data_IF_046633189084
#
_entry.id   IF_046633189084
#
_cell.length_a   1.000
_cell.length_b   1.000
_cell.length_c   1.000
_cell.angle_alpha   90.00
_cell.angle_beta   90.00
_cell.angle_gamma   90.00
#
_symmetry.space_group_name_H-M   'P 1'
#
loop_
_entity.id
_entity.type
_entity.pdbx_description
1 polymer ?
#
# COMPACT_ATOMS: atom_id res chain seq x y z
N UNK A 1 -13.48 10.53 19.24
CA UNK A 1 -12.58 11.09 19.36
C UNK A 1 -11.54 10.88 17.68
N UNK A 2 -11.73 9.81 17.76
CA UNK A 2 -10.85 9.41 16.50
C UNK A 2 -11.22 9.34 15.27
N UNK A 3 -12.50 9.79 15.50
CA UNK A 3 -13.42 10.25 14.18
C UNK A 3 -13.49 11.59 13.64
N UNK A 4 -13.29 12.33 15.03
CA UNK A 4 -13.21 13.83 14.44
C UNK A 4 -11.89 14.04 13.95
N UNK A 5 -10.44 13.37 14.28
CA UNK A 5 -9.45 13.15 13.94
C UNK A 5 -9.39 13.29 12.69
N UNK A 6 -10.24 12.07 11.88
CA UNK A 6 -9.76 11.37 10.72
C UNK A 6 -10.55 12.32 10.05
N UNK A 7 -11.58 12.77 10.37
CA UNK A 7 -12.40 14.07 9.88
C UNK A 7 -12.05 15.06 9.50
N UNK A 8 -11.04 15.91 10.41
CA UNK A 8 -9.96 16.95 10.08
C UNK A 8 -8.96 16.74 9.21
N UNK A 9 -8.01 15.43 9.06
CA UNK A 9 -6.96 15.11 8.07
C UNK A 9 -7.12 15.01 7.01
N UNK A 10 -8.44 14.29 6.83
CA UNK A 10 -9.51 14.02 5.47
C UNK A 10 -9.99 15.49 4.69
N UNK A 11 -10.13 16.55 5.60
CA UNK A 11 -10.20 17.84 5.06
C UNK A 11 -9.25 18.74 4.81
N UNK A 12 -7.75 18.61 5.47
CA UNK A 12 -6.62 18.71 5.12
C UNK A 12 -6.20 18.40 3.59
N UNK A 13 -6.22 17.26 3.71
CA UNK A 13 -5.67 16.16 2.81
C UNK A 13 -6.99 16.57 1.04
N UNK A 14 -7.97 16.93 1.53
CA UNK A 14 -8.67 17.32 -0.22
C UNK A 14 -8.28 18.53 -0.24
N UNK A 15 -8.04 20.01 0.90
CA UNK A 15 -7.66 20.86 0.73
C UNK A 15 -6.69 21.10 -0.04
N UNK A 16 -5.34 20.26 -0.35
CA UNK A 16 -4.79 20.25 -1.11
C UNK A 16 -3.51 20.70 -0.06
N UNK A 17 -3.12 20.55 1.13
CA UNK A 17 -2.58 21.16 2.30
C UNK A 17 -1.26 20.43 2.53
N UNK A 18 -1.77 18.93 2.09
CA UNK A 18 -0.90 17.53 1.81
C UNK A 18 -1.16 17.55 0.44
N UNK A 19 0.13 16.81 -0.02
CA UNK A 19 0.41 16.36 -1.23
C UNK A 19 -0.59 14.64 -1.13
N UNK A 20 0.29 13.96 -0.15
CA UNK A 20 -0.39 12.58 0.41
C UNK A 20 0.09 12.80 1.86
N UNK A 21 -1.35 12.26 2.43
CA UNK A 21 -1.34 11.89 4.32
C UNK A 21 -1.46 10.45 3.85
N UNK A 22 -0.50 9.72 5.14
CA UNK A 22 0.15 8.26 5.09
C UNK A 22 -0.79 8.03 5.89
N UNK A 23 -1.47 7.45 6.75
CA UNK A 23 -1.86 6.57 7.52
C UNK A 23 -1.37 5.05 7.72
N UNK A 24 -1.19 4.69 9.07
CA UNK A 24 -0.23 3.33 9.36
C UNK A 24 -1.21 2.84 10.63
N UNK A 25 -1.80 1.73 11.11
CA UNK A 25 -1.71 1.04 12.07
C UNK A 25 -0.80 0.25 13.22
N UNK A 26 -0.21 0.57 14.28
CA UNK A 26 0.53 0.49 14.69
C UNK A 26 0.44 -1.09 14.78
N UNK A 27 -0.63 -1.60 15.24
CA UNK A 27 -1.44 -2.65 15.80
C UNK A 27 -1.23 -3.80 14.26
N UNK A 28 -1.57 -3.47 13.07
CA UNK A 28 -1.07 -4.05 11.87
C UNK A 28 0.30 -4.56 11.70
N UNK A 29 1.10 -3.45 11.81
CA UNK A 29 2.50 -3.37 11.50
C UNK A 29 2.86 -4.73 12.63
N UNK A 30 2.63 -4.49 13.73
CA UNK A 30 3.28 -5.96 15.12
C UNK A 30 2.93 -6.78 14.55
N UNK A 31 1.89 -7.19 13.70
CA UNK A 31 1.83 -8.65 13.31
C UNK A 31 3.05 -8.87 12.55
N UNK A 32 3.84 -8.35 11.52
CA UNK A 32 5.11 -8.66 11.42
C UNK A 32 6.18 -8.05 11.89
N UNK A 33 6.26 -8.09 12.85
CA UNK A 33 7.14 -8.30 14.41
C UNK A 33 7.03 -9.93 14.93
N UNK A 34 8.18 -10.30 14.41
CA UNK A 34 8.33 -11.59 15.51
C UNK A 34 8.45 -11.87 17.12
N UNK A 35 8.86 -12.58 18.03
CA UNK A 35 9.36 -12.59 19.27
C UNK A 35 10.21 -11.65 19.80
N UNK A 36 10.33 -10.38 19.48
CA UNK A 36 10.98 -9.19 20.19
C UNK A 36 10.57 -8.99 20.98
N UNK A 37 11.54 -9.08 21.90
CA UNK A 37 11.88 -8.21 22.87
C UNK A 37 11.54 -6.99 23.28
N UNK A 38 10.46 -6.44 24.63
CA UNK A 38 9.96 -5.24 24.77
C UNK A 38 10.92 -4.12 24.58
N UNK A 39 12.00 -4.05 24.80
CA UNK A 39 13.34 -2.84 24.44
C UNK A 39 13.20 -2.67 23.17
N UNK A 40 13.00 -3.76 22.27
CA UNK A 40 13.38 -3.69 20.88
C UNK A 40 11.98 -3.21 20.02
N UNK A 41 10.98 -3.38 20.49
CA UNK A 41 9.10 -3.40 20.08
C UNK A 41 9.15 -2.02 18.94
N UNK A 42 9.18 -0.79 20.10
CA UNK A 42 9.16 -0.03 19.03
C UNK A 42 9.80 0.73 17.62
N UNK A 43 11.53 -0.01 18.31
CA UNK A 43 12.74 0.12 17.30
C UNK A 43 12.12 -0.84 15.98
N UNK A 44 11.54 -1.84 16.36
CA UNK A 44 11.30 -2.93 14.77
C UNK A 44 10.04 -2.51 14.47
N UNK A 45 9.09 -2.03 14.76
CA UNK A 45 7.94 -1.66 14.35
C UNK A 45 8.25 -0.21 13.23
N UNK A 46 8.92 0.75 13.87
CA UNK A 46 9.61 2.02 12.94
C UNK A 46 10.71 1.36 11.64
N UNK A 47 11.13 0.32 12.51
CA UNK A 47 12.25 -0.16 10.79
C UNK A 47 11.40 -0.79 9.97
N UNK A 48 10.37 -1.45 10.12
CA UNK A 48 9.43 -2.16 9.43
C UNK A 48 8.38 -1.32 8.62
N UNK A 49 8.03 0.18 9.11
CA UNK A 49 7.42 1.55 8.41
C UNK A 49 8.47 2.18 7.60
N UNK A 50 9.60 2.47 8.31
CA UNK A 50 10.48 3.61 7.71
C UNK A 50 11.26 2.49 6.38
N UNK A 51 11.57 1.26 6.77
CA UNK A 51 12.05 0.59 5.38
C UNK A 51 10.98 0.68 3.83
N UNK A 52 9.70 0.48 4.57
CA UNK A 52 8.86 0.13 3.43
C UNK A 52 8.59 1.37 2.90
N UNK A 53 8.93 1.93 3.79
CA UNK A 53 8.17 3.85 3.25
C UNK A 53 9.68 4.56 2.12
N UNK A 54 10.93 3.83 2.80
CA UNK A 54 12.04 4.28 2.16
C UNK A 54 12.41 3.54 0.57
N UNK A 55 11.92 1.96 0.65
CA UNK A 55 11.29 1.55 -0.82
C UNK A 55 10.96 2.19 -1.64
N UNK A 56 9.51 2.15 -1.21
CA UNK A 56 8.38 2.61 -2.39
C UNK A 56 9.36 4.27 -2.57
N UNK A 57 9.62 4.91 -2.02
CA UNK A 57 10.52 6.42 -2.26
C UNK A 57 12.04 6.20 -3.33
N UNK A 58 12.56 5.07 -3.11
CA UNK A 58 13.27 4.72 -3.98
C UNK A 58 13.07 4.43 -5.34
N UNK A 59 11.99 3.53 -5.45
CA UNK A 59 11.17 2.87 -6.79
C UNK A 59 10.26 4.37 -7.65
N UNK A 60 9.98 4.83 -6.82
CA UNK A 60 8.98 6.05 -7.23
C UNK A 60 9.60 7.28 -7.68
N UNK A 61 11.61 7.06 -7.36
CA UNK A 61 12.15 7.79 -8.70
C UNK A 61 13.08 7.15 -8.84
N UNK A 62 12.79 6.08 -9.94
CA UNK A 62 13.57 5.05 -10.34
C UNK A 62 12.69 4.74 -11.54
N UNK A 63 13.17 4.77 -12.75
CA UNK A 63 12.86 4.02 -13.63
C UNK A 63 12.37 2.18 -14.27
N UNK A 64 11.24 1.79 -13.99
CA UNK A 64 11.10 0.66 -13.65
C UNK A 64 11.27 0.40 -15.15
N UNK A 65 11.89 -1.83 -15.37
CA UNK A 65 12.45 -2.28 -16.21
C UNK A 65 11.08 -2.52 -17.26
N UNK A 66 10.24 -2.70 -16.59
CA UNK A 66 9.16 -3.12 -17.27
C UNK A 66 7.51 -2.39 -16.10
N UNK A 67 6.50 -1.91 -16.83
CA UNK A 67 5.42 -0.90 -16.54
C UNK A 67 5.62 0.07 -16.00
N UNK A 68 4.83 0.62 -15.58
CA UNK A 68 4.81 2.35 -15.47
C UNK A 68 3.82 2.67 -13.81
N UNK A 69 4.52 2.96 -12.96
CA UNK A 69 3.90 3.47 -12.07
C UNK A 69 3.11 4.97 -12.13
N UNK A 70 1.83 5.06 -11.74
CA UNK A 70 0.90 5.93 -12.32
C UNK A 70 0.91 6.67 -11.12
N UNK A 71 1.08 8.42 -11.13
CA UNK A 71 0.19 8.98 -10.35
C UNK A 71 -0.92 9.51 -9.91
N UNK A 72 -1.24 9.48 -8.38
CA UNK A 72 -2.52 9.35 -7.63
C UNK A 72 -3.58 10.52 -8.47
N UNK A 73 -4.67 10.02 -8.89
CA UNK A 73 -5.70 11.23 -9.04
C UNK A 73 -5.25 12.67 -8.16
N UNK A 74 -6.07 13.38 -7.82
CA UNK A 74 -6.06 15.09 -7.03
C UNK A 74 -7.11 14.30 -6.37
N UNK A 75 -8.17 13.70 -6.35
CA UNK A 75 -8.56 13.20 -5.32
C UNK A 75 -8.01 12.04 -4.07
N UNK A 76 -7.03 10.89 -4.37
CA UNK A 76 -6.45 10.67 -3.53
C UNK A 76 -5.33 10.84 -3.21
N UNK A 77 -5.63 11.67 -2.23
CA UNK A 77 -4.46 12.21 -1.15
C UNK A 77 -4.54 11.13 -0.14
N UNK A 78 -4.72 10.72 0.49
CA UNK A 78 -5.03 9.79 1.21
C UNK A 78 -4.79 8.25 1.08
N UNK A 79 -3.08 7.56 1.50
CA UNK A 79 -2.78 6.60 1.33
C UNK A 79 -1.82 5.82 2.12
N UNK A 80 -2.10 4.58 1.82
CA UNK A 80 -1.40 3.31 3.39
C UNK A 80 0.11 2.69 2.33
N UNK A 81 0.76 2.13 2.97
CA UNK A 81 1.62 1.47 2.36
C UNK A 81 1.70 -0.49 3.13
N UNK A 82 2.32 -0.74 2.21
CA UNK A 82 2.44 -2.32 2.70
C UNK A 82 3.56 -3.05 1.76
N UNK A 83 3.64 -4.34 2.19
CA UNK A 83 4.39 -5.20 1.78
C UNK A 83 3.01 -6.43 1.28
N UNK A 84 3.58 -7.40 0.37
CA UNK A 84 2.88 -8.31 -0.55
C UNK A 84 3.78 -9.96 -0.80
N UNK A 85 3.21 -10.65 -0.68
CA UNK A 85 4.02 -12.32 -1.30
C UNK A 85 3.96 -12.24 -2.11
N UNK A 86 5.73 -12.86 -2.93
CA UNK A 86 5.47 -12.90 -3.98
C UNK A 86 4.66 -14.37 -4.65
N UNK A 87 5.06 -15.25 -3.57
CA UNK A 87 4.59 -16.40 -3.71
C UNK A 87 3.15 -16.62 -4.24
N UNK A 88 2.16 -15.83 -3.03
CA UNK A 88 0.71 -16.05 -2.91
C UNK A 88 -0.49 -14.91 -3.77
N UNK A 89 0.90 -13.61 -3.62
CA UNK A 89 0.31 -12.48 -3.73
C UNK A 89 -0.36 -12.14 -2.91
N UNK A 90 -0.37 -12.35 -1.65
CA UNK A 90 -1.06 -11.86 -0.44
C UNK A 90 -0.93 -10.51 -0.09
N UNK A 91 -1.93 -9.28 0.19
CA UNK A 91 -1.37 -8.15 0.20
C UNK A 91 -1.45 -7.54 2.06
N UNK A 92 -0.55 -7.29 2.67
CA UNK A 92 -0.68 -6.64 3.84
C UNK A 92 -0.83 -5.38 4.03
N UNK A 93 -1.49 -4.18 3.89
CA UNK A 93 -1.64 -3.26 3.85
C UNK A 93 -1.07 -2.58 5.63
N UNK A 94 -0.74 -1.31 5.61
CA UNK A 94 -0.59 -0.85 7.27
C UNK A 94 -1.62 -0.25 7.47
N UNK A 95 -2.84 -0.19 6.78
CA UNK A 95 -4.21 0.45 7.08
C UNK A 95 -5.36 0.25 6.66
N UNK A 96 -5.70 -0.79 7.06
CA UNK A 96 -7.28 -1.16 6.37
C UNK A 96 -8.41 0.06 5.78
N UNK A 97 -8.40 0.30 4.16
CA UNK A 97 -9.22 1.58 4.55
C UNK A 97 -10.62 0.39 3.44
N UNK A 98 -11.42 1.14 3.63
CA UNK A 98 -13.25 0.53 3.83
C UNK A 98 -13.52 0.70 2.37
N UNK A 99 -12.67 1.90 1.50
CA UNK A 99 -12.36 2.38 -0.10
C UNK A 99 -11.30 2.34 -0.50
N UNK A 100 -10.72 1.61 -1.15
CA UNK A 100 -9.79 1.93 -1.72
C UNK A 100 -9.94 2.32 -3.46
N UNK A 101 -9.46 3.39 -4.26
CA UNK A 101 -9.57 3.79 -5.35
C UNK A 101 -8.17 3.96 -6.19
N UNK A 102 -6.98 3.60 -5.90
CA UNK A 102 -6.08 3.04 -6.60
C UNK A 102 -4.99 2.37 -5.78
N UNK A 103 -4.26 1.17 -6.31
CA UNK A 103 -3.12 0.39 -5.81
C UNK A 103 -1.81 0.56 -7.02
N UNK A 104 -0.73 0.86 -6.21
CA UNK A 104 1.00 0.69 -6.94
C UNK A 104 1.39 -0.53 -6.43
N UNK A 105 1.98 -1.14 -7.31
CA UNK A 105 2.80 -2.28 -7.13
C UNK A 105 4.57 -2.19 -7.15
N UNK A 106 4.89 -2.35 -6.93
CA UNK A 106 6.43 -2.14 -6.79
C UNK A 106 7.44 -3.47 -6.68
N UNK A 107 7.63 -4.05 -7.59
CA UNK A 107 8.30 -5.28 -7.96
C UNK A 107 9.69 -5.06 -7.56
N UNK A 108 10.43 -5.45 -6.58
CA UNK A 108 11.92 -5.37 -6.40
C UNK A 108 12.96 -6.78 -6.74
N UNK A 109 13.47 -7.20 -7.85
CA UNK A 109 13.40 -8.56 -8.06
C UNK A 109 14.59 -8.58 -8.28
N UNK A 110 15.35 -9.83 -8.11
CA UNK A 110 16.31 -10.03 -8.39
C UNK A 110 16.71 -10.05 -9.85
N UNK A 111 18.22 -9.39 -10.18
CA UNK A 111 18.92 -9.28 -11.70
C UNK A 111 19.01 -10.44 -12.37
N UNK A 112 19.60 -11.69 -11.60
CA UNK A 112 19.62 -12.49 -11.99
C UNK A 112 18.90 -13.65 -12.31
N UNK A 113 17.38 -13.68 -11.81
CA UNK A 113 16.47 -13.84 -11.48
C UNK A 113 15.41 -13.49 -12.86
N UNK A 114 15.54 -11.96 -12.99
CA UNK A 114 15.08 -11.51 -14.27
C UNK A 114 15.63 -12.09 -15.51
N UNK A 115 17.10 -12.60 -15.54
CA UNK A 115 17.58 -12.85 -16.75
C UNK A 115 17.43 -14.37 -16.78
N UNK A 116 16.93 -15.01 -16.19
CA UNK A 116 17.09 -16.27 -16.14
C UNK A 116 15.90 -17.18 -15.88
N UNK A 117 14.82 -16.31 -15.46
CA UNK A 117 13.26 -17.33 -15.50
C UNK A 117 12.52 -16.02 -16.85
N UNK A 118 12.27 -16.85 -17.63
CA UNK A 118 11.59 -16.61 -18.54
C UNK A 118 9.82 -16.40 -18.51
N UNK A 119 9.65 -17.55 -16.99
CA UNK A 119 8.15 -16.92 -16.46
C UNK A 119 8.12 -16.37 -15.91
N UNK A 120 8.60 -15.44 -15.21
CA UNK A 120 8.73 -14.26 -14.12
C UNK A 120 7.63 -13.36 -14.40
N UNK A 121 7.73 -12.95 -15.67
CA UNK A 121 7.01 -11.78 -16.07
C UNK A 121 5.38 -12.32 -16.11
N UNK A 122 5.28 -13.26 -16.88
CA UNK A 122 4.27 -13.92 -16.96
C UNK A 122 3.41 -14.06 -14.99
N UNK A 123 4.19 -14.64 -14.74
CA UNK A 123 3.61 -14.65 -13.16
C UNK A 123 3.08 -13.21 -12.18
N UNK A 124 3.88 -12.47 -12.86
CA UNK A 124 4.10 -11.04 -12.27
C UNK A 124 2.70 -10.21 -12.62
N UNK A 125 2.39 -10.51 -14.04
CA UNK A 125 1.08 -10.17 -14.69
C UNK A 125 0.28 -10.45 -14.53
N UNK A 126 -0.20 -12.04 -14.16
CA UNK A 126 -1.14 -12.74 -13.69
C UNK A 126 -1.44 -12.23 -12.41
N UNK A 127 -0.74 -12.13 -11.81
CA UNK A 127 -0.43 -11.41 -10.19
C UNK A 127 -1.74 -10.16 -10.46
N UNK A 128 -1.02 -9.34 -11.02
CA UNK A 128 -1.26 -7.99 -11.43
C UNK A 128 -2.88 -8.43 -11.72
N UNK A 129 -3.19 -8.49 -12.37
CA UNK A 129 -4.62 -9.39 -13.06
C UNK A 129 -5.91 -9.63 -11.76
N UNK A 130 -5.16 -10.46 -11.33
CA UNK A 130 -6.09 -10.96 -10.24
C UNK A 130 -6.25 -9.62 -9.24
N UNK A 131 -5.52 -8.90 -9.13
CA UNK A 131 -5.65 -7.22 -8.69
C UNK A 131 -6.83 -6.41 -9.17
N UNK A 132 -6.65 -6.36 -10.28
CA UNK A 132 -7.16 -5.57 -10.59
C UNK A 132 -9.17 -5.49 -10.30
N UNK A 133 -9.50 -4.86 -9.78
CA UNK A 133 -11.28 -5.12 -9.07
C UNK A 133 -11.87 -3.77 -10.25
N UNK A 134 -13.25 -3.97 -10.22
CA UNK A 134 -13.66 -2.82 -10.63
C UNK A 134 -13.72 -1.26 -9.83
N UNK A 135 -13.26 -0.42 -10.77
CA UNK A 135 -13.24 0.54 -10.13
C UNK A 135 -12.16 1.16 -9.08
N UNK A 136 -11.21 0.24 -8.87
CA UNK A 136 -9.60 0.22 -8.45
C UNK A 136 -8.53 0.39 -9.88
N UNK A 137 -8.05 1.57 -9.83
CA UNK A 137 -6.84 1.48 -10.78
C UNK A 137 -5.61 1.26 -10.21
N UNK A 138 -4.81 0.15 -11.08
CA UNK A 138 -4.27 -1.11 -10.77
C UNK A 138 -2.76 0.17 -11.68
N UNK A 139 -1.84 -0.02 -10.64
CA UNK A 139 -0.67 0.42 -11.76
C UNK A 139 0.66 -0.86 -11.01
N UNK A 140 1.39 -0.85 -11.62
CA UNK A 140 2.87 -1.58 -11.11
C UNK A 140 3.88 -1.32 -12.22
N UNK A 141 5.78 -1.48 -11.55
CA UNK A 141 6.64 -1.62 -11.84
C UNK A 141 7.35 -2.81 -11.29
N UNK A 142 8.18 -3.05 -12.11
CA UNK A 142 9.54 -4.27 -11.94
C UNK A 142 10.87 -3.45 -11.55
N UNK A 143 11.69 -3.61 -10.54
CA UNK A 143 12.50 -3.18 -10.67
C UNK A 143 14.15 -4.15 -10.09
N UNK A 144 14.55 -4.30 -11.22
CA UNK A 144 15.96 -4.82 -10.95
C UNK A 144 16.80 -4.55 -9.59
N UNK A 145 16.63 -5.60 -9.05
CA UNK A 145 17.53 -5.49 -7.43
C UNK A 145 18.78 -5.95 -7.33
N UNK A 146 19.91 -6.33 -6.86
CA UNK A 146 21.38 -6.93 -6.14
C UNK A 146 20.35 -7.60 -4.94
N UNK A 147 19.46 -7.41 -4.21
CA UNK A 147 18.96 -8.35 -2.90
C UNK A 147 18.86 -10.03 -3.27
N UNK A 148 19.15 -10.94 -2.54
CA UNK A 148 19.04 -12.20 -2.72
C UNK A 148 17.48 -12.80 -3.03
N UNK A 149 16.47 -12.15 -1.83
CA UNK A 149 15.44 -12.29 -2.01
C UNK A 149 14.62 -11.37 -3.32
N UNK A 150 13.06 -11.48 -3.33
CA UNK A 150 12.50 -11.03 -3.86
C UNK A 150 11.44 -10.26 -3.19
N UNK A 151 11.02 -9.13 -3.21
CA UNK A 151 10.10 -8.34 -2.46
C UNK A 151 8.92 -7.61 -3.24
N UNK A 152 7.70 -7.88 -2.54
CA UNK A 152 6.43 -6.59 -3.38
C UNK A 152 6.36 -5.61 -2.51
N UNK A 153 6.47 -4.15 -2.56
CA UNK A 153 5.83 -3.14 -1.78
C UNK A 153 5.06 -2.54 -2.64
N UNK A 154 3.59 -2.44 -1.98
CA UNK A 154 2.51 -1.67 -2.16
C UNK A 154 1.91 -0.80 -1.33
N UNK A 155 1.60 0.22 -2.11
CA UNK A 155 0.57 1.65 -1.99
C UNK A 155 -0.41 1.36 -2.27
N UNK A 156 -1.35 1.78 -1.20
CA UNK A 156 -3.00 2.11 -1.94
C UNK A 156 -3.53 3.28 -1.40
N UNK A 157 -4.50 4.34 -2.20
CA UNK A 157 -4.95 5.45 -2.59
C UNK A 157 -6.63 5.26 -2.02
N UNK A 158 -7.15 6.23 -1.59
CA UNK A 158 -8.38 6.80 -1.04
C UNK A 158 -8.81 8.16 -1.10
N UNK A 159 -10.04 8.59 -0.86
CA UNK A 159 -10.58 9.85 -1.07
C UNK A 159 -11.00 10.11 0.41
N UNK A 160 -11.46 9.05 1.09
CA UNK A 160 -11.61 9.07 2.32
C UNK A 160 -11.68 8.05 2.97
N UNK A 161 -11.12 8.45 4.19
CA UNK A 161 -10.99 7.04 5.59
C UNK A 161 -11.84 6.26 5.60
N UNK A 162 -12.72 6.65 5.67
CA UNK A 162 -13.92 5.71 6.54
C UNK A 162 -15.57 6.09 5.50
N UNK A 163 -16.31 5.42 5.17
CA UNK A 163 -17.48 5.31 4.05
C UNK A 163 -18.38 5.91 5.22
N UNK A 164 -19.52 6.69 5.18
CA UNK A 164 -20.44 7.41 5.97
C UNK A 164 -21.29 5.87 6.34
N UNK A 165 -21.40 5.58 7.38
CA UNK A 165 -22.09 4.61 8.24
C UNK A 165 -23.84 5.47 7.13
N UNK A 166 -24.33 5.17 6.41
CA UNK A 166 -26.00 5.95 5.94
C UNK A 166 -26.44 5.41 7.38
N UNK A 167 -26.83 6.68 8.18
CA UNK A 167 -27.89 6.68 9.18
C UNK A 167 -28.90 5.57 8.95
N UNK A 168 -29.16 4.66 9.37
CA UNK A 168 -30.27 3.47 9.21
C UNK A 168 -31.79 4.35 9.81
N UNK A 169 -32.27 4.69 9.26
CA UNK A 169 -33.24 5.58 9.64
C UNK A 169 -34.35 4.51 9.93
N UNK A 170 -34.45 4.07 11.59
CA UNK A 170 -35.60 4.04 11.99
C UNK A 170 -36.68 4.48 11.57
N UNK A 171 -37.49 4.04 10.90
CA UNK A 171 -38.52 4.03 10.59
C UNK A 171 -39.48 3.82 12.04
N UNK A 172 -39.49 4.56 12.85
CA UNK A 172 -40.56 5.00 14.31
C UNK A 172 -42.00 5.20 13.25
N UNK A 173 -42.59 3.61 12.69
CA UNK A 173 -43.95 3.90 12.45
C UNK A 173 -44.18 3.42 13.76
N UNK A 174 -45.04 4.11 14.60
CA UNK A 174 -46.45 4.21 15.31
C UNK A 174 -47.30 4.04 14.67
#
# INVERSE_FOLDING_TARGET
QERAIFGILQQYARSGLFETAYLVDNMIVENFLGDIPVAGYYDGLNDIIVSTFHMINVFENTEPLIGTIQKPQESSRIATIGVASFESGEENLFYPFDLVREKAYYYAINKEKLESDGSLIKKIKTQIKSKMQDNVRVSYGIFPTNYEDDYIFCKAYTSKVQLEKEEEKEENNS
#
